data_IF_434150653813
#
_entry.id   IF_434150653813
#
_cell.length_a   1.000
_cell.length_b   1.000
_cell.length_c   1.000
_cell.angle_alpha   90.00
_cell.angle_beta   90.00
_cell.angle_gamma   90.00
#
_symmetry.space_group_name_H-M   'P 1'
#
loop_
_entity.id
_entity.type
_entity.pdbx_description
1 polymer ?
#
# COMPACT_ATOMS: atom_id res chain seq x y z
N UNK A 1 17.81 -2.35 4.12
CA UNK A 1 16.40 -2.07 4.90
C UNK A 1 16.47 -1.04 5.69
N UNK A 2 15.52 0.41 5.92
CA UNK A 2 15.57 1.22 7.27
C UNK A 2 13.67 1.72 7.16
N UNK A 3 13.39 1.49 8.11
CA UNK A 3 12.36 2.16 8.89
C UNK A 3 12.05 3.78 8.86
N UNK A 4 10.90 3.98 8.60
CA UNK A 4 10.57 5.37 8.29
C UNK A 4 9.11 5.55 8.79
N UNK A 5 8.60 6.77 9.12
CA UNK A 5 6.77 7.02 9.39
C UNK A 5 6.66 8.00 8.07
N UNK A 6 5.71 6.94 7.04
CA UNK A 6 4.65 7.83 6.42
C UNK A 6 3.58 8.53 6.55
N UNK A 7 3.33 9.81 5.82
CA UNK A 7 2.24 10.22 5.36
C UNK A 7 1.12 9.13 4.55
N UNK A 8 -0.16 8.79 4.91
CA UNK A 8 -1.07 8.11 4.12
C UNK A 8 -0.98 8.68 2.64
N UNK A 9 -0.66 9.80 2.14
CA UNK A 9 -0.75 10.68 0.83
C UNK A 9 0.44 10.46 0.05
N UNK A 10 1.98 9.86 0.86
CA UNK A 10 3.22 9.54 0.33
C UNK A 10 3.43 8.33 -0.70
N UNK A 11 2.05 7.28 -0.13
CA UNK A 11 2.25 6.17 -0.63
C UNK A 11 0.86 5.83 -1.90
N UNK A 12 1.43 5.45 -2.67
CA UNK A 12 0.75 5.17 -3.88
C UNK A 12 0.08 3.88 -3.77
N UNK A 13 -0.90 3.13 -3.56
CA UNK A 13 -1.43 2.40 -3.08
C UNK A 13 -2.01 0.69 -3.63
N UNK A 14 -2.26 -0.35 -3.58
CA UNK A 14 -2.73 -1.48 -4.58
C UNK A 14 -4.84 -1.32 -4.95
N UNK A 15 -4.40 -1.45 -5.75
CA UNK A 15 -6.24 -1.43 -6.45
C UNK A 15 -6.93 -2.29 -6.05
N UNK A 16 -6.95 -3.21 -4.83
CA UNK A 16 -8.03 -3.37 -4.13
C UNK A 16 -8.99 -2.52 -3.40
N UNK A 17 -10.16 -2.57 -4.06
CA UNK A 17 -11.05 -1.53 -3.71
C UNK A 17 -12.79 -2.57 -3.94
N UNK A 18 -13.28 -2.44 -2.78
CA UNK A 18 -12.54 -2.22 -1.50
C UNK A 18 -11.89 -3.21 -1.14
N UNK A 19 -11.36 -2.93 0.65
CA UNK A 19 -10.78 -3.80 0.88
C UNK A 19 -11.03 -5.35 1.29
N UNK A 20 -10.53 -6.57 -0.02
CA UNK A 20 -11.03 -7.74 0.26
C UNK A 20 -11.79 -8.32 1.51
N UNK A 21 -11.34 -8.37 2.99
CA UNK A 21 -11.90 -8.60 4.21
C UNK A 21 -12.13 -7.25 4.78
N UNK A 22 -13.45 -7.68 5.12
CA UNK A 22 -13.63 -6.56 5.90
C UNK A 22 -13.32 -7.07 7.55
N UNK A 23 -13.38 -8.33 7.76
CA UNK A 23 -12.77 -8.84 9.24
C UNK A 23 -11.46 -8.15 9.75
N UNK A 24 -10.54 -8.48 8.76
CA UNK A 24 -9.14 -8.11 8.90
C UNK A 24 -8.95 -6.95 8.93
N UNK A 25 -9.74 -5.97 8.17
CA UNK A 25 -10.07 -4.14 8.58
C UNK A 25 -10.42 -4.58 9.71
N UNK A 26 -11.54 -4.87 10.18
CA UNK A 26 -12.25 -4.57 11.47
C UNK A 26 -10.97 -4.78 12.99
N UNK A 27 -10.17 -5.97 12.67
CA UNK A 27 -9.18 -6.13 13.72
C UNK A 27 -8.30 -4.96 13.75
N UNK A 28 -7.39 -4.86 12.44
CA UNK A 28 -6.52 -3.76 12.49
C UNK A 28 -7.32 -2.59 12.62
N UNK A 29 -8.39 -2.06 12.31
CA UNK A 29 -9.26 -0.90 12.36
C UNK A 29 -9.14 -0.53 14.53
N UNK A 30 -9.71 -1.74 14.89
CA UNK A 30 -9.50 -1.65 16.52
C UNK A 30 -8.25 -1.50 17.14
N UNK A 31 -7.56 -2.29 16.50
CA UNK A 31 -5.65 -2.31 17.30
C UNK A 31 -5.70 -0.62 17.06
N UNK A 32 -5.74 0.12 16.26
CA UNK A 32 -5.18 1.41 15.55
C UNK A 32 -6.04 1.95 16.71
N UNK A 33 -7.43 2.02 16.29
CA UNK A 33 -8.34 3.01 17.54
C UNK A 33 -7.71 3.06 18.93
N UNK A 34 -7.68 1.52 19.56
CA UNK A 34 -7.27 1.48 20.82
C UNK A 34 -6.32 1.86 21.26
N UNK A 35 -4.89 2.35 20.45
CA UNK A 35 -4.13 3.38 20.26
C UNK A 35 -2.88 2.22 20.53
N UNK A 36 -2.91 0.45 20.13
CA UNK A 36 -2.51 -0.51 20.19
C UNK A 36 -1.16 -0.84 18.88
N UNK A 37 -0.71 0.47 18.15
CA UNK A 37 -0.58 0.54 17.19
C UNK A 37 1.22 -0.35 16.78
N UNK A 38 1.95 -0.22 18.27
CA UNK A 38 2.98 -0.47 18.49
C UNK A 38 3.49 -2.62 18.56
N UNK A 39 2.18 -2.83 18.37
CA UNK A 39 1.68 -4.24 18.48
C UNK A 39 1.94 -4.91 16.57
N UNK A 40 1.94 -4.28 16.07
CA UNK A 40 1.57 -3.82 14.48
C UNK A 40 3.14 -4.07 13.57
N UNK A 41 3.15 -4.76 13.16
CA UNK A 41 5.04 -4.59 11.95
C UNK A 41 4.67 -3.21 11.09
N UNK A 42 5.78 -2.96 10.28
CA UNK A 42 5.80 -2.35 9.58
C UNK A 42 5.67 -2.61 8.57
N UNK A 43 4.83 -1.59 7.23
CA UNK A 43 4.53 -1.95 6.16
C UNK A 43 5.55 -2.57 4.79
N UNK A 44 5.81 -2.96 3.94
CA UNK A 44 7.09 -3.28 3.27
C UNK A 44 6.58 -2.17 1.83
N UNK A 45 7.55 -1.31 1.68
CA UNK A 45 7.49 -0.22 0.72
C UNK A 45 8.56 -0.31 0.01
N UNK A 46 8.44 0.54 -1.35
CA UNK A 46 9.61 0.64 -2.20
C UNK A 46 9.88 2.00 -2.32
N UNK A 47 10.87 2.91 -2.70
CA UNK A 47 10.86 4.43 -2.97
C UNK A 47 10.57 4.40 -4.49
N UNK A 48 9.84 5.35 -5.57
CA UNK A 48 9.75 4.99 -6.89
C UNK A 48 11.28 5.28 -7.61
N UNK A 49 12.05 5.98 -6.88
CA UNK A 49 13.54 5.84 -7.79
C UNK A 49 13.91 5.10 -7.50
N UNK A 50 13.48 3.84 -7.38
CA UNK A 50 14.58 2.68 -7.48
C UNK A 50 13.98 1.99 -8.92
N UNK A 51 12.53 2.61 -9.26
CA UNK A 51 11.44 1.57 -10.49
C UNK A 51 10.11 2.50 -10.52
N UNK A 52 9.94 2.69 -11.61
CA UNK A 52 7.77 2.66 -11.41
C UNK A 52 7.81 1.01 -11.97
N UNK A 53 6.17 0.55 -11.69
CA UNK A 53 5.54 -0.63 -11.84
C UNK A 53 5.14 -1.01 -13.49
N UNK A 54 6.33 -0.45 -14.19
CA UNK A 54 5.82 -0.04 -15.66
C UNK A 54 6.17 -1.80 -17.02
N UNK A 55 4.86 -1.92 -17.65
CA UNK A 55 5.28 -3.43 -18.12
C UNK A 55 5.74 -3.38 -19.29
N UNK A 56 6.39 -4.17 -20.00
CA UNK A 56 7.20 -4.19 -21.08
C UNK A 56 6.72 -4.61 -22.02
N UNK A 57 6.91 -3.74 -23.16
CA UNK A 57 6.47 -4.72 -24.37
C UNK A 57 5.92 -3.12 -25.19
N UNK A 58 5.03 -3.27 -26.71
CA UNK A 58 5.19 -2.07 -27.70
C UNK A 58 3.83 -2.17 -27.32
N UNK A 59 2.75 -2.71 -26.76
CA UNK A 59 1.24 -2.67 -27.09
C UNK A 59 0.69 -2.08 -26.90
N UNK A 60 -0.51 -1.21 -27.86
CA UNK A 60 -1.45 -0.05 -27.46
C UNK A 60 -1.22 0.22 -26.18
N UNK A 61 -2.41 -0.58 -25.16
CA UNK A 61 -2.54 -1.12 -23.96
C UNK A 61 -1.67 -0.95 -22.86
N UNK A 62 -0.62 -1.39 -22.81
CA UNK A 62 0.41 -1.17 -22.52
C UNK A 62 1.30 0.14 -22.15
N UNK A 63 1.13 0.78 -23.61
CA UNK A 63 1.73 2.07 -23.64
C UNK A 63 0.94 3.07 -22.76
N UNK A 64 -0.53 3.00 -22.70
CA UNK A 64 -1.53 3.90 -22.11
C UNK A 64 -1.35 3.66 -20.65
N UNK A 65 -1.02 2.41 -20.49
CA UNK A 65 -0.91 2.04 -18.75
C UNK A 65 0.18 2.94 -18.04
N UNK A 66 1.18 2.72 -18.80
CA UNK A 66 2.85 2.97 -18.29
C UNK A 66 2.96 4.40 -19.00
N UNK A 67 2.15 5.27 -19.79
CA UNK A 67 1.92 6.56 -19.15
C UNK A 67 1.29 7.19 -18.30
N UNK A 68 -0.42 6.47 -17.69
CA UNK A 68 -0.98 6.83 -16.49
C UNK A 68 -0.02 6.70 -15.46
N UNK A 69 0.59 5.43 -15.17
CA UNK A 69 1.32 5.58 -13.82
C UNK A 69 2.32 6.72 -14.44
N UNK A 70 2.82 6.99 -15.01
CA UNK A 70 3.67 8.00 -14.96
C UNK A 70 3.11 9.74 -14.93
N UNK A 71 1.89 10.00 -15.46
CA UNK A 71 1.24 11.04 -15.17
C UNK A 71 0.60 10.76 -13.36
N UNK A 72 0.38 9.87 -12.86
CA UNK A 72 -0.13 9.84 -11.56
C UNK A 72 0.94 10.44 -10.42
N UNK A 73 1.96 9.86 -10.78
CA UNK A 73 3.26 10.25 -10.05
C UNK A 73 3.75 12.30 -10.48
N UNK A 74 3.41 12.61 -11.66
CA UNK A 74 3.60 13.94 -12.09
C UNK A 74 2.97 14.37 -11.44
N UNK A 75 1.57 14.21 -11.31
CA UNK A 75 0.43 14.64 -10.83
C UNK A 75 0.52 15.22 -9.12
N UNK A 76 0.90 13.53 -8.38
CA UNK A 76 1.49 13.69 -7.68
C UNK A 76 2.62 13.46 -6.65
N UNK A 77 3.30 14.79 -6.43
CA UNK A 77 4.42 14.72 -6.79
C UNK A 77 4.78 14.37 -5.42
N UNK A 78 3.95 14.79 -4.10
CA UNK A 78 4.44 13.94 -2.46
C UNK A 78 4.30 12.73 -2.31
N UNK A 79 3.61 11.48 -3.63
CA UNK A 79 4.11 10.61 -3.51
C UNK A 79 5.24 9.43 -3.74
N UNK A 80 6.04 9.05 -2.77
CA UNK A 80 7.07 9.08 -3.10
C UNK A 80 7.79 7.43 -3.11
N UNK A 81 6.29 7.14 -2.32
CA UNK A 81 6.48 5.25 -2.30
C UNK A 81 5.35 4.08 -2.69
N UNK A 82 5.69 3.01 -2.92
CA UNK A 82 4.83 2.55 -3.42
C UNK A 82 4.72 1.23 -2.96
N UNK A 83 3.57 0.98 -2.67
CA UNK A 83 3.07 -0.29 -1.52
C UNK A 83 3.08 -1.65 -2.17
N UNK A 84 3.86 -2.44 -1.46
CA UNK A 84 4.38 -3.92 -1.88
C UNK A 84 3.29 -5.17 -1.30
N UNK A 85 2.78 -4.69 0.16
CA UNK A 85 1.48 -5.01 0.50
C UNK A 85 1.18 -4.08 1.57
N UNK A 86 0.10 -5.17 1.98
CA UNK A 86 -0.64 -4.73 3.78
C UNK A 86 -1.42 -3.46 3.35
N UNK A 87 -2.49 -3.49 2.29
CA UNK A 87 -3.75 -2.52 1.79
C UNK A 87 -5.01 -2.58 3.07
N UNK A 88 -5.20 -3.64 3.97
CA UNK A 88 -6.42 -3.40 4.77
C UNK A 88 -5.92 -2.52 6.15
N UNK A 89 -4.39 -2.98 6.54
CA UNK A 89 -3.20 -1.91 7.64
C UNK A 89 -2.95 -0.72 7.02
N UNK A 90 -2.55 -0.31 6.02
CA UNK A 90 -2.73 0.99 5.79
C UNK A 90 -3.88 1.98 5.90
N UNK A 91 -5.41 1.24 5.06
CA UNK A 91 -6.33 1.68 5.60
C UNK A 91 -6.28 2.17 6.89
N UNK A 92 -6.58 0.77 7.79
CA UNK A 92 -6.89 1.07 9.29
C UNK A 92 -6.14 2.01 9.53
N UNK A 93 -5.08 1.99 9.56
CA UNK A 93 -4.14 3.31 10.19
C UNK A 93 -4.64 4.94 9.40
N UNK A 94 -5.07 4.85 8.55
CA UNK A 94 -5.36 5.82 7.87
C UNK A 94 -6.78 6.42 8.00
N UNK A 95 -7.34 5.41 7.96
CA UNK A 95 -9.33 5.29 9.20
C UNK A 95 -9.32 6.12 10.80
N UNK A 96 -7.88 5.82 11.16
CA UNK A 96 -8.34 6.17 12.52
C UNK A 96 -7.02 7.50 12.83
N UNK A 97 -6.57 8.04 11.71
CA UNK A 97 -5.57 9.30 11.55
C UNK A 97 -4.18 9.06 11.90
N UNK A 98 -3.76 8.05 11.69
CA UNK A 98 -2.32 7.73 12.25
C UNK A 98 -1.50 7.33 11.47
N UNK A 99 0.23 7.86 11.43
CA UNK A 99 0.97 7.67 10.11
C UNK A 99 1.05 6.22 10.05
N UNK A 100 2.40 5.86 9.03
CA UNK A 100 2.46 4.97 8.57
C UNK A 100 3.22 4.00 8.89
N UNK A 101 3.72 3.03 9.95
CA UNK A 101 5.10 2.28 9.58
C UNK A 101 5.45 2.34 8.69
N UNK A 102 6.18 2.08 8.25
CA UNK A 102 6.79 1.17 7.24
C UNK A 102 8.48 0.76 7.17
N UNK A 103 8.73 0.03 6.34
CA UNK A 103 10.07 -0.62 6.51
C UNK A 103 10.42 -0.22 4.24
N UNK A 104 11.41 0.31 4.13
CA UNK A 104 12.12 0.66 2.60
C UNK A 104 12.84 -0.66 2.71
N UNK A 105 11.92 -1.37 1.49
CA UNK A 105 12.69 -2.33 0.69
C UNK A 105 13.71 -1.77 -1.01
N UNK A 106 15.10 -1.79 -0.60
CA UNK A 106 16.01 -1.33 -1.91
C UNK A 106 16.59 -2.38 -2.81
N UNK A 107 16.39 -3.35 -1.81
CA UNK A 107 17.56 -4.30 -3.09
C UNK A 107 16.79 -5.86 -2.82
N UNK A 108 17.34 -6.92 -3.25
CA UNK A 108 17.09 -8.38 -3.90
C UNK A 108 17.67 -8.76 -1.93
N UNK A 109 18.31 -7.96 -1.47
CA UNK A 109 19.06 -8.90 -0.06
C UNK A 109 17.89 -8.37 1.09
N UNK A 110 17.13 -7.16 0.71
CA UNK A 110 16.07 -6.81 1.72
C UNK A 110 15.10 -7.59 1.55
N UNK A 111 14.22 -7.85 -0.01
CA UNK A 111 13.40 -8.57 0.10
C UNK A 111 13.50 -9.92 0.44
N UNK A 112 14.94 -10.71 0.69
CA UNK A 112 14.87 -12.33 1.17
C UNK A 112 15.16 -11.90 2.72
N UNK A 113 15.39 -10.85 3.02
CA UNK A 113 16.10 -10.83 4.36
C UNK A 113 14.12 -10.09 5.24
N UNK A 114 13.45 -9.56 4.48
CA UNK A 114 11.88 -9.66 4.71
C UNK A 114 11.07 -10.58 4.59
N UNK A 115 11.03 -11.65 3.91
CA UNK A 115 10.67 -13.14 3.93
C UNK A 115 11.16 -13.60 4.88
N UNK A 116 12.00 -13.53 5.55
CA UNK A 116 12.57 -14.55 6.77
C UNK A 116 12.15 -13.29 8.28
N UNK A 117 11.63 -12.52 7.50
CA UNK A 117 10.93 -11.75 9.14
C UNK A 117 9.60 -12.24 8.96
N UNK A 118 9.07 -13.00 7.91
CA UNK A 118 7.87 -13.88 8.23
C UNK A 118 8.24 -14.83 9.03
N UNK A 119 9.13 -15.95 8.24
CA UNK A 119 9.22 -17.33 9.13
C UNK A 119 9.76 -16.87 10.17
N UNK A 120 9.92 -15.67 11.39
CA UNK A 120 10.45 -15.57 12.32
C UNK A 120 9.35 -15.08 13.16
N UNK A 121 8.35 -14.84 12.50
CA UNK A 121 6.79 -14.14 13.57
C UNK A 121 7.24 -12.32 13.51
N UNK A 122 8.45 -11.30 13.10
CA UNK A 122 8.38 -10.17 13.00
C UNK A 122 7.07 -9.89 12.44
N UNK A 123 6.73 -10.02 11.16
CA UNK A 123 5.85 -9.57 10.41
C UNK A 123 5.00 -11.10 10.18
N UNK A 124 3.69 -10.16 9.92
CA UNK A 124 2.81 -11.66 10.12
C UNK A 124 2.34 -12.13 8.49
N UNK A 125 2.50 -11.62 7.67
CA UNK A 125 2.34 -11.69 6.43
C UNK A 125 3.21 -11.72 5.07
N UNK A 126 3.99 -12.03 4.19
CA UNK A 126 4.40 -11.27 2.79
C UNK A 126 4.02 -12.23 1.72
N UNK A 127 3.50 -12.23 0.91
CA UNK A 127 2.89 -13.06 -0.23
C UNK A 127 3.33 -12.78 -1.59
N UNK A 128 4.83 -11.79 -1.09
CA UNK A 128 5.15 -10.89 -2.38
C UNK A 128 6.27 -11.88 -3.14
N UNK A 129 6.70 -11.74 -4.33
CA UNK A 129 7.98 -12.06 -4.75
C UNK A 129 9.50 -11.95 -4.08
N UNK A 130 10.34 -12.68 -4.66
CA UNK A 130 11.24 -12.76 -3.45
C UNK A 130 12.84 -11.81 -4.25
N UNK A 131 12.65 -10.94 -5.56
CA UNK A 131 13.31 -10.39 -6.18
C UNK A 131 12.56 -8.74 -6.82
N UNK A 132 13.04 -7.80 -6.43
CA UNK A 132 13.13 -6.76 -6.47
C UNK A 132 12.15 -6.42 -8.23
N UNK A 133 13.11 -7.07 -9.31
CA UNK A 133 12.85 -7.36 -10.42
C UNK A 133 11.15 -7.82 -10.61
N UNK A 134 10.71 -9.09 -9.96
CA UNK A 134 9.78 -9.96 -9.74
C UNK A 134 8.67 -8.89 -9.20
N UNK A 135 8.75 -8.22 -8.14
CA UNK A 135 8.32 -7.20 -7.35
C UNK A 135 7.80 -6.03 -8.31
N UNK A 136 8.45 -5.80 -9.16
CA UNK A 136 8.41 -4.55 -10.18
C UNK A 136 7.43 -5.15 -11.29
N UNK A 137 7.48 -6.26 -11.61
CA UNK A 137 6.61 -7.25 -12.35
C UNK A 137 5.31 -7.39 -11.83
N UNK A 138 5.24 -8.13 -10.59
CA UNK A 138 3.63 -8.07 -10.14
C UNK A 138 2.90 -6.93 -9.97
N UNK A 139 3.80 -5.80 -9.18
CA UNK A 139 2.84 -4.56 -9.47
C UNK A 139 2.24 -3.72 -10.78
N UNK A 140 3.28 -4.05 -11.59
CA UNK A 140 2.73 -3.41 -13.54
C UNK A 140 1.65 -4.54 -13.80
N UNK A 141 1.60 -6.15 -13.18
CA UNK A 141 0.49 -6.61 -13.71
C UNK A 141 -0.42 -6.27 -12.50
N UNK A 142 -0.41 -5.80 -11.40
CA UNK A 142 -1.39 -5.83 -10.19
C UNK A 142 -2.15 -4.38 -11.03
N UNK A 143 -1.44 -3.59 -11.49
CA UNK A 143 -1.91 -1.66 -11.92
C UNK A 143 -2.59 -1.86 -12.85
N UNK A 144 -1.94 -3.01 -14.24
CA UNK A 144 -2.44 -3.03 -15.55
C UNK A 144 -4.30 -3.37 -15.79
N UNK A 145 -4.45 -3.98 -14.82
CA UNK A 145 -6.32 -4.20 -14.49
C UNK A 145 -6.58 -3.38 -13.64
N UNK A 146 -5.81 -2.09 -13.29
CA UNK A 146 -6.44 -1.07 -12.67
C UNK A 146 -6.93 0.40 -13.36
N UNK A 147 -8.99 0.70 -13.02
CA UNK A 147 -8.80 1.73 -14.00
C UNK A 147 -8.54 3.27 -13.81
N UNK A 148 -8.06 3.26 -12.26
CA UNK A 148 -6.99 4.53 -12.28
C UNK A 148 -6.16 4.17 -11.09
N UNK A 149 -5.22 5.13 -10.65
CA UNK A 149 -4.37 5.31 -9.53
C UNK A 149 -4.52 6.10 -8.31
N UNK A 150 -3.91 5.59 -7.26
CA UNK A 150 -4.45 6.20 -6.00
C UNK A 150 -3.47 6.54 -4.92
N UNK A 151 -3.64 6.99 -3.90
CA UNK A 151 -2.81 6.86 -2.49
C UNK A 151 -3.52 6.27 -1.82
N UNK A 152 -3.29 6.07 -0.61
CA UNK A 152 -3.73 4.87 0.51
C UNK A 152 -4.52 6.33 1.20
N UNK A 153 -4.41 7.21 1.21
CA UNK A 153 -5.02 8.90 1.42
C UNK A 153 -6.72 8.67 1.06
N UNK A 154 -6.25 9.18 -0.37
CA UNK A 154 -7.60 8.90 -1.63
C UNK A 154 -8.39 7.80 -1.39
N UNK A 155 -7.86 6.18 -1.31
CA UNK A 155 -8.44 5.25 -1.41
C UNK A 155 -9.23 5.12 -0.04
N UNK A 156 -8.88 5.49 0.74
CA UNK A 156 -9.70 5.52 2.30
C UNK A 156 -10.54 6.25 2.42
N UNK A 157 -10.42 7.65 1.88
CA UNK A 157 -11.22 8.45 1.56
C UNK A 157 -12.29 8.32 0.51
N UNK A 158 -12.42 7.46 -0.34
CA UNK A 158 -13.39 6.80 -1.41
C UNK A 158 -14.16 5.93 -0.97
N UNK A 159 -13.06 4.71 0.43
CA UNK A 159 -14.27 3.63 0.67
C UNK A 159 -15.21 4.69 2.05
N UNK A 160 -14.66 5.73 2.28
CA UNK A 160 -15.72 6.02 3.35
C UNK A 160 -16.65 7.11 2.42
N UNK A 161 -16.65 7.67 1.79
CA UNK A 161 -17.42 8.73 0.86
C UNK A 161 -18.38 7.23 0.34
N UNK A 162 -17.97 6.33 -0.56
CA UNK A 162 -18.75 5.02 -1.30
C UNK A 162 -19.81 4.15 -0.18
N UNK A 163 -19.39 4.54 1.37
CA UNK A 163 -20.18 3.52 2.58
C UNK A 163 -19.96 2.09 2.39
N UNK A 164 -18.64 1.97 1.59
CA UNK A 164 -18.29 0.49 1.31
C UNK A 164 -17.73 0.23 2.27
N UNK A 165 -17.75 0.48 4.12
CA UNK A 165 -17.20 -0.45 5.42
C UNK A 165 -18.11 -0.10 6.18
N UNK A 166 -17.83 -0.49 7.47
CA UNK A 166 -18.65 -0.41 8.40
C UNK A 166 -18.64 0.58 8.92
N UNK A 167 -19.83 1.21 9.08
CA UNK A 167 -20.65 2.47 9.67
C UNK A 167 -20.11 3.46 10.76
N UNK A 168 -19.52 2.28 11.80
CA UNK A 168 -18.65 2.68 12.96
C UNK A 168 -17.31 3.56 12.82
N UNK A 169 -16.38 3.03 11.64
CA UNK A 169 -15.20 3.28 10.82
C UNK A 169 -15.74 4.48 10.42
N UNK A 170 -16.81 4.75 9.40
CA UNK A 170 -16.78 5.96 8.95
C UNK A 170 -17.35 7.02 10.04
N UNK A 171 -17.93 6.78 11.25
CA UNK A 171 -18.14 7.46 12.23
C UNK A 171 -16.72 8.09 12.81
N UNK A 172 -15.93 7.45 13.03
CA UNK A 172 -15.13 7.45 13.59
C UNK A 172 -13.75 8.61 12.61
N UNK A 173 -13.74 7.97 11.10
CA UNK A 173 -13.07 8.69 10.20
C UNK A 173 -13.64 10.36 10.24
N UNK A 174 -14.80 10.45 10.28
CA UNK A 174 -15.64 12.13 10.08
C UNK A 174 -15.17 12.84 11.94
N UNK A 175 -15.47 12.10 12.84
CA UNK A 175 -15.04 13.08 13.98
C UNK A 175 -13.86 13.42 14.42
N UNK A 176 -12.84 13.16 13.88
CA UNK A 176 -11.81 13.94 13.45
C UNK A 176 -11.43 14.90 12.39
#
# INVERSE_FOLDING_TARGET
MKLITLHPSQIMTTNDFPVHNEQILKIYFKICQKKHIDILPPLPVYHKSLGLPLLGGSGKDIKKHNIAIKSFFEENPGVEYILMDGSHKTTALTLTHNLIPAIVIKTNQDVKKFHKMEETGEIFSFAGPFTMKEIFKDKAEHFFEADFFQTVESKTKRMVEAKVIPQFMINHYKSK
#
